data_IF_917312791700
#
_entry.id   IF_917312791700
#
_cell.length_a   1.000
_cell.length_b   1.000
_cell.length_c   1.000
_cell.angle_alpha   90.00
_cell.angle_beta   90.00
_cell.angle_gamma   90.00
#
_symmetry.space_group_name_H-M   'P 1'
#
loop_
_entity.id
_entity.type
_entity.pdbx_description
1 polymer ?
#
# COMPACT_ATOMS: atom_id res chain seq x y z
N UNK A 1 51.08 -29.71 8.89
CA UNK A 1 50.46 -29.33 8.85
C UNK A 1 48.94 -30.13 9.35
N UNK A 2 47.59 -29.23 10.14
CA UNK A 2 46.48 -30.09 10.55
C UNK A 2 45.43 -29.29 9.38
N UNK A 3 44.83 -30.04 8.89
CA UNK A 3 43.76 -30.07 8.10
C UNK A 3 42.51 -29.80 9.04
N UNK A 4 41.52 -28.77 8.57
CA UNK A 4 41.02 -27.89 8.96
C UNK A 4 39.57 -28.88 9.15
N UNK A 5 38.74 -29.75 10.03
CA UNK A 5 37.77 -30.07 9.89
C UNK A 5 36.27 -29.04 9.45
N UNK A 6 35.95 -29.42 8.33
CA UNK A 6 34.72 -28.99 8.12
C UNK A 6 33.72 -29.60 8.73
N UNK A 7 33.03 -28.90 10.03
CA UNK A 7 32.03 -29.34 10.64
C UNK A 7 30.78 -29.43 9.85
N UNK A 8 30.11 -30.70 9.47
CA UNK A 8 28.82 -30.75 8.57
C UNK A 8 28.23 -29.94 9.24
N UNK A 9 27.69 -28.98 8.23
CA UNK A 9 26.26 -28.26 9.04
C UNK A 9 25.11 -28.67 8.60
N UNK A 10 24.36 -29.17 9.71
CA UNK A 10 22.73 -29.36 9.68
C UNK A 10 21.90 -28.50 8.94
N UNK A 11 21.30 -28.70 7.91
CA UNK A 11 20.44 -27.73 7.21
C UNK A 11 18.93 -28.16 7.37
N UNK A 12 18.07 -27.00 7.89
CA UNK A 12 16.65 -27.85 7.13
C UNK A 12 15.74 -27.26 6.03
N UNK A 13 15.29 -27.59 5.40
CA UNK A 13 14.87 -26.98 3.84
C UNK A 13 13.40 -26.49 4.20
N UNK A 14 13.64 -24.67 4.29
CA UNK A 14 12.61 -23.62 4.71
C UNK A 14 10.87 -24.54 4.15
N UNK A 15 9.94 -24.36 4.53
CA UNK A 15 8.48 -24.01 4.46
C UNK A 15 7.79 -23.03 3.31
N UNK A 16 9.19 -21.79 3.34
CA UNK A 16 9.07 -21.09 2.16
C UNK A 16 8.14 -20.13 3.54
N UNK A 17 7.64 -19.84 4.28
CA UNK A 17 7.00 -18.86 5.41
C UNK A 17 7.84 -19.52 6.71
N UNK A 18 9.07 -17.99 7.06
CA UNK A 18 10.24 -18.03 7.92
C UNK A 18 9.34 -18.21 9.36
N UNK A 19 8.25 -17.34 9.43
CA UNK A 19 7.35 -16.97 10.82
C UNK A 19 6.40 -18.40 10.86
N UNK A 20 6.70 -18.95 10.23
CA UNK A 20 5.86 -20.82 10.14
C UNK A 20 7.17 -21.81 10.67
N UNK A 21 8.06 -21.72 9.62
CA UNK A 21 9.84 -22.74 10.04
C UNK A 21 9.92 -21.96 11.95
N UNK A 22 10.19 -20.73 12.15
CA UNK A 22 10.19 -20.19 13.81
C UNK A 22 9.45 -20.48 14.60
N UNK A 23 8.12 -21.04 14.37
CA UNK A 23 7.03 -21.35 15.62
C UNK A 23 6.09 -20.33 15.46
N UNK A 24 6.23 -18.83 14.86
CA UNK A 24 5.84 -17.91 15.80
C UNK A 24 4.34 -17.89 15.45
N UNK A 25 3.30 -17.01 16.46
CA UNK A 25 2.15 -16.48 16.05
C UNK A 25 1.67 -16.36 15.22
N UNK A 26 0.54 -17.08 14.75
CA UNK A 26 0.20 -16.12 13.43
C UNK A 26 1.07 -15.91 12.11
N UNK A 27 1.55 -17.12 12.16
CA UNK A 27 2.72 -17.01 10.42
C UNK A 27 2.43 -16.35 9.38
N UNK A 28 1.25 -16.40 9.20
CA UNK A 28 0.67 -15.66 7.87
C UNK A 28 0.69 -14.43 7.69
N UNK A 29 -0.22 -13.99 8.85
CA UNK A 29 -0.39 -12.58 8.43
C UNK A 29 1.00 -11.82 9.16
N UNK A 30 2.02 -12.30 9.58
CA UNK A 30 3.40 -12.03 9.76
C UNK A 30 4.25 -11.85 8.79
N UNK A 31 3.50 -12.71 7.47
CA UNK A 31 4.38 -13.06 5.91
C UNK A 31 3.78 -11.80 5.18
N UNK A 32 2.51 -11.68 5.24
CA UNK A 32 2.43 -10.62 4.87
C UNK A 32 2.58 -9.23 5.05
N UNK A 33 2.37 -8.92 6.45
CA UNK A 33 3.19 -7.53 7.28
C UNK A 33 4.45 -7.61 6.13
N UNK A 34 5.46 -8.42 6.71
CA UNK A 34 6.94 -8.64 5.97
C UNK A 34 7.26 -8.08 4.46
N UNK A 35 6.34 -8.88 3.69
CA UNK A 35 6.02 -8.44 2.30
C UNK A 35 5.85 -6.70 1.91
N UNK A 36 4.77 -6.56 2.78
CA UNK A 36 4.21 -4.88 2.58
C UNK A 36 5.57 -3.97 3.33
N UNK A 37 6.02 -4.58 4.20
CA UNK A 37 6.81 -3.73 4.92
C UNK A 37 8.21 -3.90 3.98
N UNK A 38 8.69 -4.83 3.11
CA UNK A 38 9.67 -4.69 2.41
C UNK A 38 9.44 -4.07 1.06
N UNK A 39 8.28 -3.84 0.68
CA UNK A 39 7.75 -2.90 -0.52
C UNK A 39 7.84 -1.96 -0.09
N UNK A 40 7.92 -1.02 0.91
CA UNK A 40 7.55 0.12 1.40
C UNK A 40 9.20 0.42 1.47
N UNK A 41 9.77 -0.30 2.12
CA UNK A 41 11.24 -0.39 1.89
C UNK A 41 12.13 -0.29 0.87
N UNK A 42 11.23 -0.73 -0.20
CA UNK A 42 12.06 -0.85 -1.67
C UNK A 42 11.75 0.93 -2.48
N UNK A 43 10.69 1.07 -2.30
CA UNK A 43 10.25 2.19 -2.74
C UNK A 43 10.94 3.33 -1.88
N UNK A 44 11.15 3.48 -0.27
CA UNK A 44 12.25 4.10 -0.11
C UNK A 44 13.53 4.51 -0.79
N UNK A 45 13.84 3.52 -0.86
CA UNK A 45 15.14 3.16 -1.34
C UNK A 45 15.29 3.68 -2.61
N UNK A 46 14.53 3.24 -3.89
CA UNK A 46 14.62 3.47 -5.42
C UNK A 46 14.48 4.92 -5.53
N UNK A 47 13.54 5.78 -4.85
CA UNK A 47 13.32 6.95 -4.68
C UNK A 47 14.33 7.58 -4.02
N UNK A 48 15.33 7.15 -3.71
CA UNK A 48 16.26 7.79 -2.84
C UNK A 48 15.77 8.95 -1.34
N UNK A 49 14.94 8.58 -0.99
CA UNK A 49 14.06 8.99 0.47
C UNK A 49 14.83 9.04 1.45
N UNK A 50 15.40 9.90 2.25
CA UNK A 50 15.54 9.91 3.78
C UNK A 50 14.59 9.57 4.35
N UNK A 51 14.52 8.91 5.06
CA UNK A 51 13.65 7.96 6.35
C UNK A 51 12.61 9.67 6.81
N UNK A 52 13.19 10.71 6.96
CA UNK A 52 12.41 12.19 7.13
C UNK A 52 11.52 12.24 6.17
N UNK A 53 11.93 12.43 4.76
CA UNK A 53 11.09 12.69 3.91
C UNK A 53 9.85 11.64 3.60
N UNK A 54 10.74 10.29 3.35
CA UNK A 54 9.45 9.15 3.68
C UNK A 54 8.40 9.42 4.21
N UNK A 55 9.15 9.81 5.94
CA UNK A 55 7.75 10.28 6.79
C UNK A 55 7.18 11.22 6.51
N UNK A 56 7.13 12.58 5.74
CA UNK A 56 6.54 13.41 5.46
C UNK A 56 5.65 13.25 4.51
N UNK A 57 6.01 12.60 3.60
CA UNK A 57 4.87 11.86 2.00
C UNK A 57 4.13 11.39 2.71
N UNK A 58 4.50 10.33 3.95
CA UNK A 58 3.41 9.01 4.40
C UNK A 58 2.30 9.40 5.29
N UNK A 59 2.94 11.01 5.87
CA UNK A 59 2.13 11.23 7.15
C UNK A 59 2.55 10.91 8.21
N UNK A 60 3.53 10.08 8.56
CA UNK A 60 4.14 9.25 9.52
C UNK A 60 5.61 9.93 10.75
N UNK A 61 5.36 9.28 11.67
CA UNK A 61 6.67 9.80 12.46
C UNK A 61 7.87 9.36 11.65
N UNK A 62 9.10 10.06 11.82
CA UNK A 62 10.59 9.29 10.99
C UNK A 62 10.80 8.14 11.83
N UNK A 63 10.41 7.58 13.42
CA UNK A 63 10.50 6.49 13.86
C UNK A 63 9.61 5.40 13.21
N UNK A 64 8.73 5.73 13.10
CA UNK A 64 7.84 4.40 12.33
C UNK A 64 8.65 4.02 11.03
N UNK A 65 8.67 5.09 10.27
CA UNK A 65 9.36 4.65 8.72
C UNK A 65 10.86 3.99 9.64
N UNK A 66 11.67 4.46 10.17
CA UNK A 66 12.59 3.41 10.71
C UNK A 66 12.78 2.18 11.18
N UNK A 67 11.47 1.77 11.87
CA UNK A 67 10.94 0.46 12.60
C UNK A 67 10.36 -0.12 11.09
N UNK A 68 9.82 0.37 9.98
CA UNK A 68 9.14 -0.25 9.25
C UNK A 68 10.24 -0.82 8.28
N UNK A 69 11.49 -0.04 8.01
CA UNK A 69 12.47 -0.22 7.31
C UNK A 69 13.64 -1.22 7.81
N UNK A 70 13.61 -1.06 9.40
CA UNK A 70 13.87 -2.37 9.86
C UNK A 70 13.08 -3.93 10.58
N UNK A 71 12.50 -3.75 9.96
CA UNK A 71 11.54 -5.16 10.48
C UNK A 71 10.84 -5.25 11.58
N UNK A 72 10.99 -4.05 11.96
CA UNK A 72 10.20 -3.93 13.34
C UNK A 72 8.63 -3.86 13.41
N UNK A 73 8.08 -4.85 13.06
CA UNK A 73 6.47 -4.44 12.63
C UNK A 73 5.51 -4.53 13.72
N UNK A 74 6.14 -4.99 14.99
CA UNK A 74 5.24 -4.92 16.29
C UNK A 74 4.42 -3.87 16.36
N UNK A 75 2.98 -4.19 16.72
CA UNK A 75 2.46 -3.20 16.58
C UNK A 75 2.01 -2.15 15.27
N UNK A 76 2.34 -2.69 14.15
CA UNK A 76 1.82 -2.51 12.58
C UNK A 76 0.72 -3.09 12.17
N UNK A 77 -0.48 -2.78 12.38
CA UNK A 77 -1.20 -3.97 11.09
C UNK A 77 -1.25 -3.89 9.82
N UNK A 78 -1.82 -4.85 9.08
CA UNK A 78 -1.69 -4.89 7.31
C UNK A 78 -2.39 -3.57 7.21
N UNK A 79 -3.65 -2.95 7.51
CA UNK A 79 -4.31 -2.19 6.57
C UNK A 79 -3.27 -0.59 7.05
N UNK A 80 -2.65 -0.92 8.05
CA UNK A 80 -1.97 0.55 8.25
C UNK A 80 -0.90 0.42 6.89
N UNK A 81 0.39 -0.45 7.01
CA UNK A 81 0.71 -0.75 5.71
C UNK A 81 0.11 -0.38 5.03
N UNK A 82 -0.35 -1.09 3.91
CA UNK A 82 -1.04 -0.96 2.60
C UNK A 82 -1.81 0.35 2.83
N UNK A 83 -2.37 1.18 3.96
CA UNK A 83 -2.43 2.59 3.43
C UNK A 83 -0.98 3.51 3.23
N UNK A 84 0.10 2.88 3.62
CA UNK A 84 1.18 3.91 3.67
C UNK A 84 1.67 3.48 2.24
N UNK A 85 1.66 2.38 2.04
CA UNK A 85 2.02 2.29 0.51
C UNK A 85 1.31 3.06 -0.58
N UNK A 86 -0.12 3.03 -0.39
CA UNK A 86 -1.36 4.50 -0.82
C UNK A 86 -0.33 5.62 -0.99
N UNK A 87 0.14 5.78 -0.17
CA UNK A 87 0.67 7.21 -0.13
C UNK A 87 1.98 7.29 -0.86
N UNK A 88 2.81 6.24 -1.30
CA UNK A 88 4.02 6.19 -2.17
C UNK A 88 3.35 5.94 -3.69
N UNK A 89 1.94 6.59 -3.84
CA UNK A 89 1.28 5.94 -5.42
C UNK A 89 2.01 4.34 -5.86
N UNK A 90 1.33 3.68 -4.45
CA UNK A 90 1.69 2.19 -4.54
C UNK A 90 0.04 1.55 -5.14
N UNK A 91 -0.33 0.68 -6.03
CA UNK A 91 -1.38 0.04 -6.15
C UNK A 91 -1.21 -1.73 -5.25
N UNK A 92 -2.03 -2.05 -4.53
CA UNK A 92 -2.21 -3.05 -3.78
C UNK A 92 -3.02 -3.93 -4.07
N UNK A 93 -3.18 -5.03 -4.53
CA UNK A 93 -4.09 -6.09 -4.91
C UNK A 93 -4.19 -7.01 -4.11
N UNK A 94 -5.47 -7.18 -3.36
CA UNK A 94 -5.58 -8.57 -2.92
C UNK A 94 -6.00 -9.46 -3.13
N UNK A 95 -5.95 -10.48 -3.46
CA UNK A 95 -6.16 -11.59 -4.29
C UNK A 95 -7.20 -12.73 -3.31
N UNK A 96 -8.42 -12.64 -3.22
CA UNK A 96 -8.81 -13.86 -2.65
C UNK A 96 -8.86 -15.31 -3.40
N UNK A 97 -8.10 -15.77 -3.22
CA UNK A 97 -8.78 -17.59 -3.86
C UNK A 97 -9.06 -18.54 -3.06
N UNK A 98 -10.69 -18.83 -3.14
CA UNK A 98 -10.98 -19.82 -2.30
C UNK A 98 -10.34 -21.05 -2.95
N UNK A 99 -10.28 -21.93 -1.80
CA UNK A 99 -9.54 -23.42 -1.60
C UNK A 99 -10.55 -24.83 -2.20
N UNK A 100 -11.74 -23.96 -2.18
CA UNK A 100 -12.72 -25.35 -2.44
C UNK A 100 -14.03 -24.52 -3.87
N UNK A 101 -13.25 -23.59 -3.87
CA UNK A 101 -14.38 -23.18 -5.39
C UNK A 101 -13.74 -21.96 -6.54
N UNK A 102 -14.18 -22.52 -7.68
CA UNK A 102 -13.56 -22.12 -8.70
C UNK A 102 -14.02 -20.60 -9.01
N UNK A 103 -13.58 -19.57 -8.03
CA UNK A 103 -14.54 -18.41 -8.24
C UNK A 103 -13.33 -17.65 -7.50
N UNK A 104 -12.94 -16.47 -8.50
CA UNK A 104 -11.64 -15.16 -7.99
C UNK A 104 -13.35 -14.40 -7.56
N UNK A 105 -12.70 -14.01 -6.25
CA UNK A 105 -13.42 -12.36 -5.95
C UNK A 105 -12.50 -11.39 -5.94
N UNK A 106 -12.86 -10.49 -6.82
CA UNK A 106 -11.60 -8.90 -7.37
C UNK A 106 -12.38 -8.07 -6.05
N UNK A 107 -11.52 -8.07 -4.94
CA UNK A 107 -11.61 -7.11 -3.93
C UNK A 107 -11.63 -5.95 -4.88
N UNK A 108 -12.18 -4.86 -5.62
CA UNK A 108 -11.73 -3.95 -6.09
C UNK A 108 -12.68 -2.61 -4.70
N UNK A 109 -11.26 -2.01 -3.76
CA UNK A 109 -11.83 -1.11 -3.13
C UNK A 109 -11.49 0.53 -3.79
N UNK A 110 -11.81 0.69 -4.94
CA UNK A 110 -11.76 1.70 -5.37
C UNK A 110 -13.16 2.19 -5.97
N UNK A 111 -13.33 3.54 -5.04
CA UNK A 111 -15.12 3.75 -5.44
C UNK A 111 -15.66 4.08 -6.74
N UNK A 112 -14.50 3.98 -7.66
CA UNK A 112 -14.57 4.77 -8.78
C UNK A 112 -14.95 3.21 -10.03
N UNK A 113 -14.60 1.84 -9.66
CA UNK A 113 -15.48 0.73 -9.94
C UNK A 113 -16.91 0.34 -9.85
N UNK A 114 -18.00 0.74 -9.27
CA UNK A 114 -19.11 0.37 -9.42
C UNK A 114 -20.00 0.80 -10.91
N UNK A 115 -19.00 1.76 -11.71
CA UNK A 115 -19.92 2.44 -13.08
C UNK A 115 -19.49 1.11 -13.95
N UNK A 116 -18.80 0.20 -13.85
CA UNK A 116 -18.35 -1.12 -14.51
C UNK A 116 -19.66 -2.36 -15.45
N UNK A 117 -20.64 -1.29 -14.61
CA UNK A 117 -22.19 -2.67 -15.67
C UNK A 117 -22.59 -1.77 -16.91
N UNK A 118 -22.17 -2.22 -17.58
CA UNK A 118 -22.81 -1.60 -19.16
C UNK A 118 -23.66 -0.83 -19.23
N UNK A 119 -23.79 0.69 -19.26
CA UNK A 119 -24.82 1.20 -19.31
C UNK A 119 -25.69 0.61 -20.62
N UNK A 120 -27.38 0.44 -20.13
CA UNK A 120 -28.20 -0.08 -21.29
C UNK A 120 -28.01 1.24 -22.65
N UNK A 121 -27.43 0.75 -23.64
CA UNK A 121 -27.42 1.90 -24.84
C UNK A 121 -27.78 3.29 -24.97
N UNK A 122 -27.24 4.61 -24.40
CA UNK A 122 -27.86 5.51 -24.30
C UNK A 122 -27.46 5.89 -25.32
N UNK A 123 -28.12 6.48 -26.32
CA UNK A 123 -28.10 7.45 -27.61
C UNK A 123 -27.36 8.48 -27.07
N UNK A 124 -26.17 8.80 -28.07
CA UNK A 124 -25.02 9.81 -28.10
C UNK A 124 -25.93 11.07 -28.29
N UNK A 125 -26.44 11.70 -27.27
CA UNK A 125 -26.87 13.48 -27.02
C UNK A 125 -25.33 14.54 -27.37
N UNK A 126 -25.70 15.31 -28.76
CA UNK A 126 -24.75 15.95 -28.79
C UNK A 126 -24.46 17.07 -27.47
N UNK A 127 -23.35 17.62 -27.47
CA UNK A 127 -23.12 18.31 -26.62
C UNK A 127 -24.01 19.50 -26.76
N UNK A 128 -24.83 20.08 -25.70
CA UNK A 128 -25.59 20.91 -25.31
C UNK A 128 -24.60 22.45 -25.20
N UNK A 129 -24.74 23.10 -26.17
CA UNK A 129 -23.58 24.43 -25.40
C UNK A 129 -24.09 25.03 -24.38
N UNK A 130 -23.04 24.86 -23.41
CA UNK A 130 -22.96 25.52 -22.56
C UNK A 130 -23.01 26.75 -22.72
N UNK A 131 -23.40 27.92 -22.53
CA UNK A 131 -23.30 29.41 -22.50
C UNK A 131 -22.88 29.60 -21.36
N UNK A 132 -21.17 29.46 -21.12
CA UNK A 132 -20.71 30.34 -20.17
C UNK A 132 -21.37 31.83 -19.63
N UNK A 133 -21.98 31.87 -19.14
CA UNK A 133 -22.69 33.58 -18.32
C UNK A 133 -21.46 33.74 -17.33
N UNK A 134 -20.57 34.29 -17.59
CA UNK A 134 -19.34 34.95 -16.79
C UNK A 134 -19.97 35.93 -15.90
N UNK A 135 -21.04 36.11 -15.43
CA UNK A 135 -21.61 37.34 -14.91
C UNK A 135 -20.25 38.18 -13.58
N UNK A 136 -19.58 39.29 -13.98
CA UNK A 136 -18.58 39.43 -13.35
C UNK A 136 -18.83 39.73 -11.89
N UNK A 137 -18.06 39.10 -11.38
CA UNK A 137 -17.84 38.78 -9.78
C UNK A 137 -18.47 40.49 -9.07
N UNK A 138 -18.89 40.74 -8.30
CA UNK A 138 -19.28 42.00 -7.43
C UNK A 138 -18.26 42.00 -6.39
N UNK A 139 -17.57 43.52 -6.83
CA UNK A 139 -15.92 43.61 -5.70
C UNK A 139 -16.47 43.53 -4.08
N UNK A 140 -15.43 42.77 -3.40
CA UNK A 140 -15.96 42.43 -2.10
C UNK A 140 -16.11 43.71 -1.21
N UNK A 141 -16.64 44.11 -0.31
CA UNK A 141 -16.98 45.03 0.52
C UNK A 141 -15.84 45.28 1.50
N UNK A 142 -14.94 46.64 1.85
CA UNK A 142 -13.12 46.53 2.15
C UNK A 142 -13.90 46.69 3.47
N UNK A 143 -13.38 45.68 4.37
CA UNK A 143 -13.29 45.64 5.96
C UNK A 143 -12.53 47.10 6.53
N UNK A 144 -13.52 47.80 7.12
CA UNK A 144 -12.91 49.09 8.13
C UNK A 144 -12.25 48.42 9.35
N UNK A 145 -10.85 48.70 9.43
CA UNK A 145 -10.28 48.67 10.41
C UNK A 145 -10.53 49.43 11.46
N UNK A 146 -11.19 49.41 12.63
CA UNK A 146 -11.41 50.86 13.55
C UNK A 146 -10.15 49.76 14.82
#
# INVERSE_FOLDING_TARGET
MKKGASSEIEFEKSSGNIFADLGLDNPGESLIQADLALAIAREVRERAWTQAQAAAVMGVSQSDVSNIVRGKLKGFSIERLTRLLGFLDCEVEVVVRSRHADVQFEVSTSTENVLRRSPPNIPFIPPIPVQVIVDPCPPLPKVRNG
#
